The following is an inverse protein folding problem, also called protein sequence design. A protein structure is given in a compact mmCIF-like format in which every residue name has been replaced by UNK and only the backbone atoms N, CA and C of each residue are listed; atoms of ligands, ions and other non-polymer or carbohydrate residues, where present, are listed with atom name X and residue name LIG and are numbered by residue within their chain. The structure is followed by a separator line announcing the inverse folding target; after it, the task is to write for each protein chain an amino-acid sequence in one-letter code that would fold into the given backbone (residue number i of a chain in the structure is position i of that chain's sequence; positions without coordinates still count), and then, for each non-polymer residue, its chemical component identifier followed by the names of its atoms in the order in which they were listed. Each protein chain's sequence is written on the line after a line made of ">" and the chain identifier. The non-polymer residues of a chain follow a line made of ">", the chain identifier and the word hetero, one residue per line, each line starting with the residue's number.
data_IF_773615626995
#
_entry.id   IF_773615626995
#
_cell.length_a   1.000
_cell.length_b   1.000
_cell.length_c   1.000
_cell.angle_alpha   90.00
_cell.angle_beta   90.00
_cell.angle_gamma   90.00
#
_symmetry.space_group_name_H-M   'P 1'
#
loop_
_entity.id
_entity.type
_entity.pdbx_description
1 polymer ?
#
# COMPACT_ATOMS: atom_id res chain seq x y z
N UNK A 1 -7.76 -5.76 28.23
CA UNK A 1 -8.76 -7.03 29.03
C UNK A 1 -9.76 -7.13 28.52
N UNK A 2 -10.35 -8.79 28.94
CA UNK A 2 -11.28 -9.11 28.51
C UNK A 2 -12.06 -9.85 29.84
N UNK A 3 -13.29 -8.81 29.86
CA UNK A 3 -14.32 -9.31 30.90
C UNK A 3 -15.12 -10.68 30.42
N UNK A 4 -15.07 -11.86 31.20
CA UNK A 4 -15.91 -13.12 30.80
C UNK A 4 -16.42 -13.36 31.66
N UNK A 5 -17.75 -14.09 31.45
CA UNK A 5 -18.42 -14.70 33.07
C UNK A 5 -18.24 -16.10 32.94
N UNK A 6 -17.44 -16.73 31.91
CA UNK A 6 -17.22 -18.47 32.72
C UNK A 6 -15.30 -18.31 31.30
N UNK A 7 -15.10 -19.45 32.02
CA UNK A 7 -13.54 -19.33 31.44
C UNK A 7 -14.27 -19.71 29.90
N UNK A 8 -14.88 -20.47 29.79
CA UNK A 8 -15.49 -21.04 27.91
C UNK A 8 -15.97 -19.17 27.45
N UNK A 9 -16.72 -18.91 28.08
CA UNK A 9 -16.81 -17.29 27.42
C UNK A 9 -15.37 -16.43 27.51
N UNK A 10 -14.66 -16.55 28.11
CA UNK A 10 -13.19 -16.44 27.98
C UNK A 10 -12.57 -16.71 26.76
N UNK A 11 -12.40 -18.33 26.35
CA UNK A 11 -11.97 -18.91 25.07
C UNK A 11 -12.56 -18.50 24.27
N UNK A 12 -14.12 -18.22 23.98
CA UNK A 12 -14.52 -17.93 22.93
C UNK A 12 -14.48 -16.55 22.54
N UNK A 13 -13.96 -15.31 23.28
CA UNK A 13 -14.02 -13.62 23.24
C UNK A 13 -12.40 -13.83 22.55
N UNK A 14 -11.49 -14.43 23.10
CA UNK A 14 -10.17 -14.76 22.52
C UNK A 14 -10.11 -15.13 21.28
N UNK A 15 -10.99 -16.31 20.84
CA UNK A 15 -11.04 -16.87 19.51
C UNK A 15 -11.08 -16.15 18.70
N UNK A 16 -12.52 -15.11 18.91
CA UNK A 16 -13.05 -14.13 17.77
C UNK A 16 -12.47 -13.11 17.99
N UNK A 17 -11.17 -12.42 18.86
CA UNK A 17 -10.59 -11.50 18.97
C UNK A 17 -9.38 -11.81 17.46
N UNK A 18 -8.80 -13.28 18.01
CA UNK A 18 -7.61 -13.71 17.31
C UNK A 18 -7.70 -14.03 15.59
N UNK A 19 -9.15 -13.80 15.53
CA UNK A 19 -9.64 -13.94 13.91
C UNK A 19 -9.91 -12.66 13.68
N UNK A 20 -9.68 -11.18 14.02
CA UNK A 20 -9.88 -10.15 13.62
C UNK A 20 -8.92 -9.86 13.66
N UNK A 21 -7.30 -10.74 14.17
CA UNK A 21 -5.65 -10.27 13.82
C UNK A 21 -5.36 -11.22 12.46
N UNK A 22 -6.59 -11.62 11.23
CA UNK A 22 -5.88 -11.99 10.23
C UNK A 22 -4.93 -11.10 9.54
N UNK A 23 -3.65 -12.18 8.62
CA UNK A 23 -3.17 -11.31 7.70
C UNK A 23 -3.24 -9.90 7.46
N UNK A 24 -2.53 -8.28 7.68
CA UNK A 24 -3.11 -7.58 7.05
C UNK A 24 -4.09 -7.21 7.67
N UNK A 25 -4.63 -7.43 9.08
CA UNK A 25 -5.05 -6.42 10.20
C UNK A 25 -4.47 -4.92 10.51
N UNK A 26 -5.59 -4.01 10.44
CA UNK A 26 -5.06 -2.93 10.45
C UNK A 26 -5.72 -2.06 12.06
N UNK A 27 -4.14 -2.00 12.50
CA UNK A 27 -4.06 -1.30 14.34
C UNK A 27 -4.02 0.11 14.19
N UNK A 28 -5.49 0.55 14.41
CA UNK A 28 -5.58 1.89 14.64
C UNK A 28 -5.35 2.67 16.05
N UNK A 29 -4.49 3.53 16.01
CA UNK A 29 -4.75 4.08 17.69
C UNK A 29 -5.49 5.80 17.46
N UNK A 30 -6.15 5.49 18.30
CA UNK A 30 -7.11 6.76 18.56
C UNK A 30 -6.64 7.83 18.59
N UNK A 31 -5.53 8.74 19.12
CA UNK A 31 -4.75 9.68 19.04
C UNK A 31 -3.67 9.77 18.06
N UNK A 32 -3.44 8.78 17.60
CA UNK A 32 -2.48 8.94 16.32
C UNK A 32 -2.41 8.98 14.68
N UNK A 33 -2.18 9.63 13.78
CA UNK A 33 -2.67 9.22 12.64
C UNK A 33 -1.53 8.38 11.65
N UNK A 34 -1.14 7.59 12.40
CA UNK A 34 -0.51 6.33 11.98
C UNK A 34 -1.56 5.21 11.90
N UNK A 35 -1.26 4.20 11.40
CA UNK A 35 -1.66 2.65 12.00
C UNK A 35 -0.48 1.53 11.30
N UNK A 36 -0.47 0.09 11.69
CA UNK A 36 0.16 -0.48 11.65
C UNK A 36 -0.63 -1.40 10.79
N UNK A 37 -0.09 -2.41 9.76
CA UNK A 37 -0.68 -3.74 9.34
C UNK A 37 -0.24 -4.87 10.15
N UNK A 38 -0.37 -5.19 10.92
CA UNK A 38 0.05 -6.24 11.66
C UNK A 38 -0.37 -7.64 11.24
N UNK A 39 0.65 -8.68 11.53
CA UNK A 39 0.34 -9.87 11.93
C UNK A 39 0.56 -10.57 13.04
N UNK A 40 -0.10 -11.36 13.30
CA UNK A 40 0.28 -12.13 14.85
C UNK A 40 1.85 -13.44 14.87
N UNK A 41 1.95 -13.31 15.22
CA UNK A 41 3.39 -13.93 15.42
C UNK A 41 2.73 -15.00 16.02
N UNK A 42 2.80 -15.41 17.11
CA UNK A 42 2.23 -16.80 17.88
C UNK A 42 0.72 -16.34 19.03
N UNK A 43 0.85 -17.82 19.41
CA UNK A 43 -0.96 -17.87 20.25
C UNK A 43 -1.13 -16.51 21.43
N UNK A 44 -1.97 -16.12 21.52
CA UNK A 44 -1.99 -14.92 22.39
C UNK A 44 -1.53 -15.98 24.07
N UNK A 45 -0.83 -15.18 24.79
CA UNK A 45 -0.66 -15.06 26.14
C UNK A 45 -1.92 -14.51 26.93
N UNK A 46 -2.52 -15.91 27.68
CA UNK A 46 -3.83 -15.52 28.62
C UNK A 46 -3.83 -15.84 29.82
N UNK A 47 -3.63 -14.73 30.57
CA UNK A 47 -3.44 -14.91 32.43
C UNK A 47 -4.85 -14.22 32.85
N UNK A 48 -5.30 -15.10 33.72
CA UNK A 48 -6.57 -14.81 34.68
C UNK A 48 -6.16 -13.58 35.54
N UNK A 49 -6.42 -12.84 35.65
CA UNK A 49 -6.34 -11.41 36.70
C UNK A 49 -7.10 -11.70 38.08
N UNK A 50 -6.85 -12.57 38.94
CA UNK A 50 -7.40 -12.23 40.31
C UNK A 50 -9.36 -13.01 39.78
N UNK A 51 -9.63 -13.00 41.23
CA UNK A 51 -11.17 -14.13 41.15
C UNK A 51 -12.47 -12.89 40.40
N UNK A 52 -11.86 -12.13 39.70
CA UNK A 52 -13.28 -10.76 39.10
C UNK A 52 -13.40 -11.57 37.34
N UNK A 53 -12.83 -12.68 37.12
CA UNK A 53 -13.40 -12.89 35.42
C UNK A 53 -12.69 -11.96 34.57
N UNK A 54 -11.67 -11.86 34.76
CA UNK A 54 -10.59 -10.85 33.75
C UNK A 54 -9.39 -11.91 33.68
N UNK A 55 -9.46 -11.68 32.46
CA UNK A 55 -8.10 -11.53 31.52
C UNK A 55 -7.52 -11.11 30.19
N UNK A 56 -6.44 -10.97 31.28
CA UNK A 56 -5.25 -10.17 30.29
C UNK A 56 -4.70 -11.01 29.13
N UNK A 57 -4.98 -10.64 28.11
CA UNK A 57 -4.27 -11.52 26.97
C UNK A 57 -4.27 -10.69 26.08
N UNK A 58 -2.60 -11.03 25.75
CA UNK A 58 -1.53 -10.30 25.03
C UNK A 58 -1.38 -11.16 23.52
N UNK A 59 -1.16 -10.17 22.61
CA UNK A 59 -0.66 -10.93 21.36
C UNK A 59 -0.08 -10.05 20.43
N UNK A 60 1.20 -10.81 20.59
CA UNK A 60 2.45 -10.21 19.87
C UNK A 60 2.28 -10.05 18.16
N UNK A 61 2.52 -8.83 17.70
CA UNK A 61 2.29 -8.47 16.34
C UNK A 61 3.53 -8.01 15.88
N UNK A 62 3.69 -8.34 14.88
CA UNK A 62 4.79 -7.57 13.97
C UNK A 62 3.88 -6.26 13.02
N UNK A 63 4.79 -5.45 12.72
CA UNK A 63 4.30 -4.89 11.42
C UNK A 63 5.74 -4.11 11.35
N UNK A 64 5.52 -4.37 9.64
CA UNK A 64 6.94 -3.85 9.13
C UNK A 64 7.05 -2.32 8.51
N UNK A 65 6.08 -1.66 8.32
CA UNK A 65 6.02 0.14 8.63
C UNK A 65 4.65 0.62 9.64
N UNK A 66 4.96 1.31 9.93
CA UNK A 66 3.73 2.47 9.87
C UNK A 66 3.26 3.01 8.91
N UNK A 67 2.25 3.43 8.76
CA UNK A 67 0.92 3.83 7.58
C UNK A 67 0.33 5.42 7.94
N UNK A 68 0.44 6.55 6.90
CA UNK A 68 -0.30 7.18 7.33
C UNK A 68 -1.62 7.33 6.92
N UNK A 69 -2.68 7.35 7.75
CA UNK A 69 -4.34 7.42 7.61
C UNK A 69 -3.93 7.86 6.32
N UNK A 70 -4.72 7.57 5.06
CA UNK A 70 -5.44 8.02 3.20
C UNK A 70 -4.40 8.24 3.26
N UNK A 71 -4.86 7.87 1.25
CA UNK A 71 -3.92 8.04 0.12
C UNK A 71 -3.48 9.34 -0.44
N UNK A 72 -2.32 9.51 -0.59
CA UNK A 72 -1.97 10.77 -1.06
C UNK A 72 -2.15 10.39 -2.94
N UNK A 73 -2.89 11.69 -3.80
CA UNK A 73 -3.14 11.28 -4.99
C UNK A 73 -2.61 12.68 -5.46
N UNK A 74 -1.30 12.47 -6.55
CA UNK A 74 -0.47 13.79 -7.07
C UNK A 74 -1.01 13.59 -9.06
N UNK A 75 -1.23 14.82 -9.24
CA UNK A 75 -1.91 14.56 -10.73
C UNK A 75 -1.14 15.82 -11.74
N UNK A 76 -1.10 15.32 -12.99
CA UNK A 76 -0.58 16.29 -13.92
C UNK A 76 -1.08 15.75 -15.08
N UNK A 77 -1.32 17.22 -15.84
CA UNK A 77 -1.76 16.83 -17.11
C UNK A 77 -1.22 17.30 -18.34
N UNK A 78 -0.98 16.95 -19.31
CA UNK A 78 -0.30 16.79 -20.40
C UNK A 78 1.18 17.44 -20.12
N UNK A 79 1.64 16.77 -19.16
CA UNK A 79 2.90 17.33 -18.62
C UNK A 79 4.04 15.57 -19.44
N UNK A 80 5.43 15.71 -19.45
CA UNK A 80 6.07 14.97 -19.03
C UNK A 80 7.08 14.96 -17.57
N UNK A 81 6.83 15.84 -16.76
CA UNK A 81 7.47 15.79 -15.48
C UNK A 81 5.90 15.74 -14.36
N UNK A 82 6.37 15.01 -13.62
CA UNK A 82 5.40 15.17 -12.15
C UNK A 82 6.07 15.47 -10.64
N UNK A 83 6.07 16.51 -10.30
CA UNK A 83 6.93 15.77 -8.74
C UNK A 83 6.25 15.69 -7.83
N UNK A 84 6.29 15.05 -6.53
CA UNK A 84 5.61 14.76 -5.45
C UNK A 84 6.92 14.67 -4.20
N UNK A 85 5.76 14.50 -3.01
CA UNK A 85 7.02 14.53 -2.24
C UNK A 85 6.51 12.85 -0.98
N UNK A 86 7.38 12.32 -1.01
CA UNK A 86 7.20 11.23 0.07
C UNK A 86 7.48 11.43 1.33
N UNK A 87 6.71 11.87 2.42
CA UNK A 87 6.95 12.34 3.79
C UNK A 87 7.37 11.04 4.50
N UNK A 88 7.50 10.34 3.82
CA UNK A 88 7.68 8.71 4.97
C UNK A 88 8.90 8.73 5.07
N UNK A 89 9.73 8.10 6.07
CA UNK A 89 10.65 7.36 6.23
C UNK A 89 11.40 6.38 4.83
N UNK A 90 10.58 5.53 4.58
CA UNK A 90 11.12 4.40 3.65
C UNK A 90 10.50 4.52 2.48
N UNK A 91 10.64 3.80 1.15
CA UNK A 91 10.08 3.57 0.18
C UNK A 91 9.05 3.04 -0.13
N UNK A 92 7.77 3.44 -1.05
CA UNK A 92 6.77 3.41 -0.90
C UNK A 92 6.47 2.80 -2.27
N UNK A 93 5.32 1.98 -2.15
CA UNK A 93 4.98 1.28 -3.65
C UNK A 93 3.51 2.50 -4.28
N UNK A 94 3.49 2.52 -5.66
CA UNK A 94 2.56 3.36 -5.96
C UNK A 94 1.84 2.81 -7.17
N UNK A 95 1.00 3.56 -7.05
CA UNK A 95 -0.23 3.06 -7.90
C UNK A 95 -0.17 4.12 -8.81
N UNK A 96 0.47 4.24 -10.18
CA UNK A 96 0.77 5.13 -11.32
C UNK A 96 -0.33 5.09 -12.69
N UNK A 97 -1.12 6.00 -13.14
CA UNK A 97 -2.28 5.92 -14.09
C UNK A 97 -1.29 7.04 -14.87
N UNK A 98 -1.62 6.42 -16.27
CA UNK A 98 -0.79 7.38 -16.74
C UNK A 98 -1.84 7.38 -18.81
N UNK A 99 -1.94 8.72 -19.01
CA UNK A 99 -2.56 8.53 -20.39
C UNK A 99 -1.79 9.32 -21.44
N UNK A 100 -1.51 8.49 -21.78
CA UNK A 100 -0.45 9.48 -23.34
C UNK A 100 -1.01 10.47 -24.37
N UNK A 101 -0.55 11.45 -24.37
CA UNK A 101 -1.07 12.44 -25.84
C UNK A 101 -1.00 12.09 -27.50
N UNK A 102 0.10 11.46 -27.20
CA UNK A 102 0.82 10.71 -28.80
C UNK A 102 1.01 9.19 -28.54
N UNK A 103 0.83 8.39 -29.97
CA UNK A 103 1.56 7.49 -29.82
C UNK A 103 3.14 7.07 -29.50
N UNK A 104 3.60 5.76 -28.69
CA UNK A 104 4.67 5.20 -28.95
C UNK A 104 4.78 3.94 -28.70
N UNK A 105 6.19 3.55 -29.62
CA UNK A 105 6.26 2.47 -29.63
C UNK A 105 6.98 1.89 -28.01
N UNK A 106 7.79 2.76 -27.58
CA UNK A 106 8.07 2.70 -25.98
C UNK A 106 7.74 4.01 -25.18
N UNK A 107 7.13 4.11 -24.27
CA UNK A 107 6.63 5.00 -23.03
C UNK A 107 7.58 4.75 -21.91
N UNK A 108 8.47 5.13 -22.05
CA UNK A 108 9.90 5.25 -20.87
C UNK A 108 9.55 5.97 -19.30
N UNK A 109 9.03 5.56 -18.66
CA UNK A 109 9.12 5.64 -16.86
C UNK A 109 9.53 5.93 -15.87
N UNK A 110 10.31 7.25 -15.70
CA UNK A 110 11.81 7.09 -15.11
C UNK A 110 11.21 8.14 -13.57
N UNK A 111 12.17 7.98 -12.59
CA UNK A 111 11.66 8.70 -11.34
C UNK A 111 11.82 7.76 -10.24
N UNK A 112 11.49 6.67 -10.54
CA UNK A 112 11.03 5.35 -9.53
C UNK A 112 12.29 4.78 -9.26
N UNK A 113 12.60 3.47 -8.11
CA UNK A 113 13.80 3.29 -7.38
C UNK A 113 14.22 2.31 -8.73
N UNK A 114 13.24 1.62 -9.56
CA UNK A 114 13.57 1.10 -10.63
C UNK A 114 12.48 1.24 -11.91
N UNK A 115 13.00 2.40 -12.92
CA UNK A 115 12.42 2.56 -14.16
C UNK A 115 11.82 1.65 -14.72
N UNK A 116 10.60 2.07 -15.69
CA UNK A 116 10.08 0.45 -16.26
C UNK A 116 9.20 1.17 -17.88
N UNK A 117 9.39 0.52 -18.86
CA UNK A 117 8.66 0.91 -20.10
C UNK A 117 7.54 0.24 -20.38
N UNK A 118 6.27 1.24 -20.76
CA UNK A 118 5.59 0.48 -21.81
C UNK A 118 5.59 0.44 -23.06
N UNK A 119 5.03 -0.94 -23.72
CA UNK A 119 5.34 -0.36 -24.98
C UNK A 119 4.25 -0.55 -25.75
N UNK A 120 4.23 0.08 -27.25
CA UNK A 120 2.96 -0.07 -27.93
C UNK A 120 1.58 1.16 -27.47
N UNK A 121 2.28 1.86 -26.64
CA UNK A 121 1.14 2.74 -26.00
C UNK A 121 0.68 3.63 -27.68
N UNK A 122 -0.92 3.56 -27.22
CA UNK A 122 -1.65 4.64 -28.34
C UNK A 122 -1.76 5.51 -27.73
N UNK A 123 -2.20 7.24 -27.94
CA UNK A 123 -2.68 8.33 -27.95
C UNK A 123 -4.42 8.52 -26.88
N UNK A 124 -4.44 8.35 -25.81
CA UNK A 124 -5.57 8.27 -25.16
C UNK A 124 -6.00 6.65 -24.37
N UNK A 125 -4.99 5.70 -24.34
CA UNK A 125 -4.97 4.08 -23.37
C UNK A 125 -5.40 5.33 -21.91
N UNK A 126 -5.76 4.28 -21.24
CA UNK A 126 -5.11 4.37 -20.04
C UNK A 126 -4.59 3.47 -19.48
N UNK A 127 -3.53 3.86 -19.25
CA UNK A 127 -2.52 2.54 -18.79
C UNK A 127 -2.24 2.46 -17.26
N UNK A 128 -2.07 1.92 -16.35
CA UNK A 128 -2.23 1.39 -15.15
C UNK A 128 -1.23 0.24 -14.92
N UNK A 129 -0.08 0.88 -13.45
CA UNK A 129 0.65 0.11 -12.84
C UNK A 129 0.30 0.05 -11.64
N UNK A 130 0.20 -0.54 -10.90
CA UNK A 130 0.02 -0.79 -9.45
C UNK A 130 1.43 -1.40 -8.89
N UNK A 131 2.25 -0.82 -8.14
CA UNK A 131 3.15 -1.31 -7.42
C UNK A 131 2.97 -2.52 -6.18
N UNK A 132 1.96 -2.20 -5.88
CA UNK A 132 1.46 -3.11 -4.75
C UNK A 132 0.91 -4.44 -5.06
N UNK A 133 0.07 -4.09 -5.79
CA UNK A 133 -0.29 -5.80 -6.21
C UNK A 133 0.26 -6.47 -7.59
N UNK A 134 1.04 -5.52 -8.05
CA UNK A 134 1.41 -6.12 -9.73
C UNK A 134 0.70 -5.75 -10.71
N UNK A 135 -0.43 -5.40 -10.65
CA UNK A 135 -1.63 -5.18 -11.72
C UNK A 135 -1.00 -4.58 -12.52
N UNK A 136 -0.95 -4.49 -13.95
CA UNK A 136 -0.48 -3.61 -15.23
C UNK A 136 -2.20 -3.98 -15.80
N UNK A 137 -2.38 -2.81 -16.43
CA UNK A 137 -3.49 -2.45 -16.93
C UNK A 137 -3.63 -1.73 -18.38
N UNK A 138 -4.30 -2.28 -19.26
CA UNK A 138 -4.21 -0.93 -20.47
C UNK A 138 -6.17 -0.77 -20.72
N UNK A 139 -6.48 0.02 -20.53
CA UNK A 139 -8.21 0.96 -20.38
C UNK A 139 -9.04 -0.51 -19.87
N UNK A 140 -8.70 -0.61 -18.57
CA UNK A 140 -9.28 -1.18 -17.37
C UNK A 140 -9.05 -2.96 -17.51
N UNK A 141 -8.18 -3.75 -18.72
CA UNK A 141 -7.84 -5.03 -19.19
C UNK A 141 -6.39 -5.04 -18.45
N UNK A 142 -5.96 -6.36 -18.27
CA UNK A 142 -4.84 -6.92 -17.99
C UNK A 142 -4.10 -7.13 -18.90
N UNK A 143 -2.98 -6.25 -18.76
CA UNK A 143 -1.71 -6.21 -19.98
C UNK A 143 -0.15 -6.17 -19.65
N UNK A 144 -0.09 -7.22 -19.54
CA UNK A 144 1.31 -7.50 -18.90
C UNK A 144 2.65 -8.00 -19.77
N UNK A 145 1.32 -8.22 -20.95
CA UNK A 145 2.81 -8.17 -22.30
C UNK A 145 3.41 -6.83 -22.68
N UNK A 146 2.79 -5.79 -22.36
CA UNK A 146 3.14 -4.46 -22.97
C UNK A 146 4.17 -4.03 -21.74
N UNK A 147 4.45 -5.02 -20.26
CA UNK A 147 5.09 -3.82 -19.29
C UNK A 147 6.99 -5.02 -19.86
N UNK A 148 7.59 -3.23 -19.55
CA UNK A 148 9.20 -3.95 -19.65
C UNK A 148 9.36 -3.44 -18.42
N UNK A 149 9.79 -4.45 -17.07
CA UNK A 149 10.27 -3.73 -15.77
C UNK A 149 10.21 -5.21 -15.21
N UNK A 150 10.64 -5.46 -14.61
CA UNK A 150 10.44 -6.62 -13.77
C UNK A 150 10.17 -6.24 -11.86
N UNK A 151 10.31 -4.58 -11.71
CA UNK A 151 10.25 -4.06 -11.28
C UNK A 151 9.25 -3.32 -10.60
N UNK A 152 8.14 -3.46 -9.64
CA UNK A 152 7.03 -2.50 -9.36
C UNK A 152 7.42 -1.05 -9.15
N UNK A 153 6.37 0.18 -9.61
CA UNK A 153 6.65 1.28 -8.94
C UNK A 153 6.79 1.46 -7.58
N UNK A 154 7.93 1.90 -7.47
CA UNK A 154 8.13 2.45 -5.70
C UNK A 154 9.14 3.74 -5.58
N UNK A 155 8.68 4.72 -5.14
CA UNK A 155 9.28 6.08 -5.07
C UNK A 155 9.94 5.65 -3.70
N UNK A 156 11.31 6.52 -3.73
CA UNK A 156 12.41 7.32 -2.20
C UNK A 156 11.61 8.26 -1.49
N UNK A 157 11.63 8.14 -0.53
CA UNK A 157 11.30 9.27 0.86
C UNK A 157 12.13 10.41 0.28
N UNK A 158 11.60 11.37 0.33
CA UNK A 158 11.40 13.07 0.22
C UNK A 158 11.72 13.35 -1.35
N UNK A 159 11.46 14.18 -2.28
CA UNK A 159 11.50 14.63 -2.92
C UNK A 159 11.91 13.84 -4.52
N UNK A 160 10.51 13.62 -5.28
CA UNK A 160 10.54 12.66 -5.86
C UNK A 160 10.13 13.63 -7.29
N UNK A 161 10.57 12.91 -8.82
CA UNK A 161 9.89 13.46 -10.09
C UNK A 161 10.05 12.23 -11.29
N UNK A 162 8.61 12.23 -11.65
CA UNK A 162 8.46 11.07 -12.37
C UNK A 162 8.01 11.75 -13.70
N UNK A 163 9.00 11.14 -14.29
CA UNK A 163 9.51 11.90 -15.97
C UNK A 163 8.72 10.68 -17.11
N UNK A 164 8.36 11.14 -18.24
CA UNK A 164 8.14 10.38 -19.52
C UNK A 164 8.21 10.70 -20.65
N UNK A 165 9.05 10.37 -21.23
CA UNK A 165 9.45 10.59 -22.80
C UNK A 165 8.34 10.93 -23.75
N UNK A 166 7.00 11.23 -23.52
CA UNK A 166 5.83 12.11 -24.19
C UNK A 166 5.05 12.60 -23.08
N UNK A 167 3.94 13.61 -23.49
CA UNK A 167 3.23 14.24 -22.45
C UNK A 167 2.13 13.43 -22.38
N UNK A 168 2.09 12.91 -20.89
CA UNK A 168 1.07 12.48 -20.34
C UNK A 168 0.06 13.20 -19.39
N UNK A 169 -1.19 12.82 -19.01
CA UNK A 169 -1.93 12.88 -17.97
C UNK A 169 -1.77 11.90 -16.90
N UNK A 170 -0.85 11.96 -15.37
CA UNK A 170 -0.16 11.53 -15.23
C UNK A 170 -1.34 11.64 -13.82
N UNK A 171 -1.07 10.13 -13.09
CA UNK A 171 -1.64 10.05 -11.71
C UNK A 171 -1.11 9.33 -11.02
N UNK A 172 -0.69 9.85 -9.72
CA UNK A 172 0.30 8.81 -9.09
C UNK A 172 -0.88 9.00 -7.56
N UNK A 173 -0.87 7.12 -6.98
CA UNK A 173 -1.28 7.33 -5.35
C UNK A 173 -0.77 6.29 -4.59
N UNK A 174 -0.32 6.32 -3.55
CA UNK A 174 0.41 6.30 -2.73
C UNK A 174 0.31 6.64 -1.47
N UNK A 175 0.48 5.40 -0.20
CA UNK A 175 0.30 5.91 0.96
C UNK A 175 1.68 5.64 1.79
N UNK A 176 2.30 6.77 2.35
CA UNK A 176 3.90 6.71 3.12
C UNK A 176 3.93 5.71 3.85
N UNK A 177 5.09 5.32 4.13
CA UNK A 177 5.29 4.25 5.01
C UNK A 177 6.25 5.28 5.89
N UNK A 178 7.14 4.92 7.26
CA UNK A 178 7.19 5.59 8.56
C UNK A 178 7.94 4.41 9.49
#
# INVERSE_FOLDING_TARGET
>A
LINADSEEDAISKISKLSEMFRPGAEIKFKDISYYLKCFILSKPDVTRLNHRNQYQVIFDCESEFGYKQGFKTIQGKNTTALQLVNEGNYPTPVGITLVPKSNSANLYVNGFIKNFTLTNVKAGDTLGVDGVSGEVSCNGLANINNFWGWNLPMIQAGNVTIKTNVPCDITVVYNERY
#
